data_IF_483013353305
#
_entry.id   IF_483013353305
#
_cell.length_a   1.000
_cell.length_b   1.000
_cell.length_c   1.000
_cell.angle_alpha   90.00
_cell.angle_beta   90.00
_cell.angle_gamma   90.00
#
_symmetry.space_group_name_H-M   'P 1'
#
loop_
_entity.id
_entity.type
_entity.pdbx_description
1 polymer ?
#
# COMPACT_ATOMS: atom_id res chain seq x y z
N UNK A 1 2.36 -58.56 40.25
CA UNK A 1 3.48 -57.61 39.76
C UNK A 1 3.10 -56.09 40.57
N UNK A 2 3.66 -55.77 41.95
CA UNK A 2 2.79 -54.54 43.18
C UNK A 2 3.36 -53.46 42.07
N UNK A 3 2.49 -52.50 42.07
CA UNK A 3 2.78 -51.03 41.43
C UNK A 3 3.98 -50.39 42.54
N UNK A 4 4.59 -49.77 42.00
CA UNK A 4 5.36 -48.78 42.38
C UNK A 4 5.56 -47.67 43.75
N UNK A 5 4.46 -47.70 44.02
CA UNK A 5 3.92 -46.46 44.84
C UNK A 5 3.13 -47.04 46.32
N UNK A 6 2.70 -48.32 45.69
CA UNK A 6 2.18 -49.13 47.11
C UNK A 6 2.79 -48.88 48.72
N UNK A 7 3.75 -48.74 48.69
CA UNK A 7 4.53 -48.37 50.19
C UNK A 7 4.05 -47.14 50.56
N UNK A 8 3.38 -46.20 50.04
CA UNK A 8 3.66 -44.60 50.25
C UNK A 8 2.27 -43.92 50.35
N UNK A 9 1.65 -44.95 49.25
CA UNK A 9 -0.06 -44.20 48.71
C UNK A 9 -0.81 -45.44 48.94
N UNK A 10 -2.12 -45.00 49.42
CA UNK A 10 -3.18 -45.66 49.34
C UNK A 10 -3.93 -46.21 47.63
N UNK A 11 -4.55 -47.19 47.77
CA UNK A 11 -4.59 -47.54 45.62
C UNK A 11 -5.75 -46.16 45.51
N UNK A 12 -6.85 -45.67 46.25
CA UNK A 12 -7.84 -44.52 45.43
C UNK A 12 -6.92 -43.58 45.56
N UNK A 13 -5.63 -43.07 46.57
CA UNK A 13 -5.18 -41.69 46.30
C UNK A 13 -4.02 -42.13 44.95
N UNK A 14 -3.58 -42.85 44.70
CA UNK A 14 -2.80 -43.68 43.13
C UNK A 14 -3.71 -43.23 42.52
N UNK A 15 -4.74 -44.01 42.55
CA UNK A 15 -5.63 -43.26 41.00
C UNK A 15 -6.36 -41.80 41.24
N UNK A 16 -6.38 -41.26 41.96
CA UNK A 16 -6.80 -39.81 42.14
C UNK A 16 -5.24 -39.26 41.08
N UNK A 17 -4.19 -39.20 41.79
CA UNK A 17 -2.74 -38.67 41.31
C UNK A 17 -2.88 -38.85 39.48
N UNK A 18 -3.24 -39.99 39.24
CA UNK A 18 -3.38 -40.22 38.01
C UNK A 18 -4.52 -39.21 37.10
N UNK A 19 -5.27 -39.85 37.57
CA UNK A 19 -6.03 -38.72 37.17
C UNK A 19 -6.52 -37.63 37.37
N UNK A 20 -5.82 -36.64 38.38
CA UNK A 20 -5.34 -35.70 38.15
C UNK A 20 -4.23 -35.25 37.15
N UNK A 21 -3.17 -35.73 36.95
CA UNK A 21 -2.25 -35.53 35.96
C UNK A 21 -2.55 -35.75 34.62
N UNK A 22 -3.54 -36.74 34.60
CA UNK A 22 -4.34 -36.75 33.12
C UNK A 22 -4.88 -35.74 32.79
N UNK A 23 -5.71 -34.88 33.47
CA UNK A 23 -6.90 -34.10 33.48
C UNK A 23 -5.80 -33.03 33.10
N UNK A 24 -5.08 -32.86 34.03
CA UNK A 24 -3.66 -31.49 34.11
C UNK A 24 -3.06 -31.30 32.47
N UNK A 25 -2.71 -32.77 31.98
CA UNK A 25 -1.85 -32.90 30.55
C UNK A 25 -2.81 -32.86 29.45
N UNK A 26 -4.17 -33.26 29.68
CA UNK A 26 -5.25 -32.55 28.61
C UNK A 26 -5.62 -31.16 28.42
N UNK A 27 -5.47 -30.82 29.61
CA UNK A 27 -5.79 -29.19 29.35
C UNK A 27 -3.96 -28.04 29.00
N UNK A 28 -3.29 -28.85 28.93
CA UNK A 28 -2.13 -28.70 28.28
C UNK A 28 -2.10 -28.40 27.16
N UNK A 29 -2.38 -29.66 26.56
CA UNK A 29 -2.61 -29.77 25.18
C UNK A 29 -3.29 -29.18 24.29
N UNK A 30 -4.84 -28.95 24.92
CA UNK A 30 -6.16 -28.44 24.83
C UNK A 30 -5.55 -26.85 24.47
N UNK A 31 -4.78 -25.99 25.73
CA UNK A 31 -4.29 -24.67 25.16
C UNK A 31 -3.02 -24.86 24.52
N UNK A 32 -2.26 -25.55 23.99
CA UNK A 32 -1.24 -25.77 22.66
C UNK A 32 -1.98 -25.71 22.14
N UNK A 33 -3.28 -26.65 21.32
CA UNK A 33 -3.78 -26.72 20.13
C UNK A 33 -4.73 -25.17 19.78
N UNK A 34 -5.15 -24.77 20.80
CA UNK A 34 -6.08 -23.43 20.88
C UNK A 34 -5.37 -22.48 20.49
N UNK A 35 -3.75 -22.09 21.20
CA UNK A 35 -2.75 -21.43 20.57
C UNK A 35 -1.87 -21.33 19.24
N UNK A 36 -2.21 -22.32 18.62
CA UNK A 36 -2.17 -22.95 17.04
C UNK A 36 -3.27 -22.76 16.37
N UNK A 37 -4.37 -22.95 16.57
CA UNK A 37 -5.37 -22.67 16.07
C UNK A 37 -5.55 -21.25 16.01
N UNK A 38 -5.41 -20.36 17.07
CA UNK A 38 -5.84 -19.07 16.55
C UNK A 38 -4.71 -18.42 15.89
N UNK A 39 -3.12 -18.66 16.10
CA UNK A 39 -1.99 -17.88 15.18
C UNK A 39 -2.50 -18.69 13.87
N UNK A 40 -3.12 -19.70 13.29
CA UNK A 40 -3.55 -19.63 11.94
C UNK A 40 -4.14 -19.24 11.78
N UNK A 41 -5.35 -18.98 12.90
CA UNK A 41 -6.75 -18.14 12.27
C UNK A 41 -6.40 -16.46 11.72
N UNK A 42 -5.94 -15.92 12.76
CA UNK A 42 -4.74 -14.60 12.79
C UNK A 42 -3.89 -14.72 11.03
N UNK A 43 -3.27 -15.45 10.94
CA UNK A 43 -2.68 -15.48 9.52
C UNK A 43 -3.32 -15.41 9.01
N UNK A 44 -4.32 -16.18 8.64
CA UNK A 44 -5.49 -16.42 7.67
C UNK A 44 -6.27 -15.39 7.25
N UNK A 45 -6.65 -14.49 8.04
CA UNK A 45 -7.47 -12.93 8.55
C UNK A 45 -5.99 -12.11 7.79
N UNK A 46 -5.52 -12.51 8.00
CA UNK A 46 -4.08 -11.18 7.40
C UNK A 46 -3.86 -11.76 6.17
N UNK A 47 -3.81 -12.77 5.43
CA UNK A 47 -4.05 -12.88 4.28
C UNK A 47 -5.41 -12.59 3.69
N UNK A 48 -6.24 -12.72 3.40
CA UNK A 48 -7.58 -12.29 3.06
C UNK A 48 -8.01 -10.91 3.27
N UNK A 49 -7.09 -9.65 4.42
CA UNK A 49 -6.98 -8.66 4.08
C UNK A 49 -6.51 -8.24 3.05
N UNK A 50 -5.05 -8.85 3.06
CA UNK A 50 -3.97 -8.67 2.12
C UNK A 50 -4.20 -8.77 0.97
N UNK A 51 -5.39 -9.57 0.39
CA UNK A 51 -5.69 -10.14 -0.72
C UNK A 51 -6.78 -9.04 -1.41
N UNK A 52 -7.99 -9.06 -0.47
CA UNK A 52 -8.87 -8.10 -0.58
C UNK A 52 -8.35 -6.65 -0.81
N UNK A 53 -7.85 -6.10 -0.17
CA UNK A 53 -6.53 -4.85 -0.40
C UNK A 53 -6.14 -4.98 -1.78
N UNK A 54 -5.40 -5.56 -2.47
CA UNK A 54 -4.72 -5.85 -3.41
C UNK A 54 -5.77 -5.66 -4.94
N UNK A 55 -7.01 -6.46 -4.11
CA UNK A 55 -7.88 -6.52 -5.46
C UNK A 55 -8.50 -5.20 -5.81
N UNK A 56 -8.70 -4.29 -4.64
CA UNK A 56 -9.45 -2.86 -4.59
C UNK A 56 -8.60 -2.25 -5.26
N UNK A 57 -7.13 -2.00 -5.12
CA UNK A 57 -6.10 -1.00 -5.14
C UNK A 57 -6.18 -1.16 -7.21
N UNK A 58 -6.23 -2.60 -7.10
CA UNK A 58 -5.96 -2.97 -8.55
C UNK A 58 -7.23 -2.71 -9.35
N UNK A 59 -8.12 -2.52 -9.24
CA UNK A 59 -9.25 -2.05 -9.17
C UNK A 59 -9.21 -1.04 -9.81
N UNK A 60 -9.36 0.10 -8.57
CA UNK A 60 -8.84 1.78 -8.56
C UNK A 60 -7.66 1.97 -9.35
N UNK A 61 -6.16 1.37 -9.47
CA UNK A 61 -5.62 1.98 -10.75
C UNK A 61 -5.59 1.49 -11.90
N UNK A 62 -6.81 0.68 -12.11
CA UNK A 62 -6.77 0.25 -13.26
C UNK A 62 -7.98 1.09 -14.22
N UNK A 63 -8.69 1.82 -13.01
CA UNK A 63 -9.59 2.97 -13.21
C UNK A 63 -8.94 4.55 -13.68
N UNK A 64 -7.82 4.30 -13.04
CA UNK A 64 -7.16 5.86 -13.04
C UNK A 64 -5.87 5.65 -14.58
N UNK A 65 -5.63 4.04 -15.22
CA UNK A 65 -5.06 4.07 -15.88
C UNK A 65 -5.92 4.48 -17.34
N UNK A 66 -7.23 3.92 -17.13
CA UNK A 66 -8.26 4.45 -18.50
C UNK A 66 -8.81 5.99 -18.15
N UNK A 67 -8.86 6.75 -17.08
CA UNK A 67 -8.45 8.05 -17.16
C UNK A 67 -7.81 8.99 -17.71
N UNK A 68 -6.73 8.57 -18.18
CA UNK A 68 -5.41 8.92 -18.50
C UNK A 68 -5.59 10.06 -19.52
N UNK A 69 -5.25 10.95 -19.51
CA UNK A 69 -5.51 11.88 -20.80
C UNK A 69 -4.12 12.55 -21.45
N UNK A 70 -4.18 12.25 -22.63
CA UNK A 70 -3.09 12.34 -23.75
C UNK A 70 -2.68 14.13 -23.60
N UNK A 71 -1.64 14.95 -23.66
CA UNK A 71 -1.58 15.88 -23.84
C UNK A 71 -2.78 17.29 -24.52
N UNK A 72 -3.04 16.24 -26.09
CA UNK A 72 -4.42 17.19 -26.52
C UNK A 72 -5.02 17.41 -25.92
N UNK A 73 -5.64 15.93 -25.26
CA UNK A 73 -7.18 15.66 -24.54
C UNK A 73 -7.11 16.67 -23.50
N UNK A 74 -5.50 16.78 -22.59
CA UNK A 74 -5.89 17.98 -21.60
C UNK A 74 -6.17 19.16 -21.99
N UNK A 75 -5.41 19.38 -22.64
CA UNK A 75 -5.73 20.42 -23.22
C UNK A 75 -6.81 21.15 -23.97
N UNK A 76 -7.53 20.30 -24.61
CA UNK A 76 -9.26 20.21 -24.91
C UNK A 76 -9.88 20.35 -23.48
N UNK A 77 -9.46 19.63 -22.46
CA UNK A 77 -10.36 19.28 -21.63
C UNK A 77 -10.47 20.93 -20.64
N UNK A 78 -9.43 20.93 -20.45
CA UNK A 78 -8.83 22.56 -19.92
C UNK A 78 -9.45 23.95 -20.46
N UNK A 79 -9.52 23.42 -21.87
CA UNK A 79 -10.34 24.61 -22.49
C UNK A 79 -11.82 24.59 -22.43
N UNK A 80 -12.21 23.85 -22.60
CA UNK A 80 -13.47 23.33 -22.17
C UNK A 80 -13.95 23.67 -21.00
N UNK A 81 -13.32 23.82 -19.66
CA UNK A 81 -13.63 24.52 -18.43
C UNK A 81 -13.02 26.03 -18.27
N UNK A 82 -12.60 26.44 -19.43
CA UNK A 82 -12.18 27.88 -19.10
C UNK A 82 -13.48 28.46 -20.42
N UNK A 83 -13.79 27.88 -21.64
CA UNK A 83 -15.15 28.40 -21.93
C UNK A 83 -16.70 28.56 -21.57
N UNK A 84 -16.35 26.88 -21.21
CA UNK A 84 -17.81 26.53 -20.59
C UNK A 84 -18.11 26.16 -19.40
N UNK A 85 -17.09 26.24 -18.51
CA UNK A 85 -17.50 25.80 -16.76
C UNK A 85 -17.81 24.12 -16.87
N UNK A 86 -17.75 23.30 -17.79
CA UNK A 86 -18.65 22.01 -17.80
C UNK A 86 -16.64 20.94 -17.29
N UNK A 87 -17.01 20.25 -16.25
CA UNK A 87 -16.20 19.23 -16.05
C UNK A 87 -16.75 18.19 -15.96
N UNK A 88 -15.90 17.20 -16.99
CA UNK A 88 -16.58 15.59 -16.98
C UNK A 88 -15.48 14.63 -16.43
N UNK A 89 -16.06 14.96 -14.91
CA UNK A 89 -15.72 13.61 -14.15
C UNK A 89 -16.80 11.96 -14.23
N UNK A 90 -15.70 11.08 -14.32
CA UNK A 90 -16.50 9.86 -14.18
C UNK A 90 -17.21 9.53 -13.12
N UNK A 91 -18.33 9.52 -12.45
CA UNK A 91 -19.26 9.12 -11.66
C UNK A 91 -18.19 8.27 -10.04
N UNK A 92 -17.97 8.64 -8.87
CA UNK A 92 -17.53 7.68 -8.07
C UNK A 92 -18.05 6.44 -8.07
N UNK A 93 -17.85 5.63 -8.70
CA UNK A 93 -18.10 4.15 -8.44
C UNK A 93 -17.91 3.34 -6.92
N UNK A 94 -17.80 4.14 -6.04
CA UNK A 94 -17.54 4.09 -4.19
C UNK A 94 -16.60 2.50 -4.26
N UNK A 95 -15.43 2.98 -4.44
CA UNK A 95 -14.69 1.50 -4.12
C UNK A 95 -14.29 1.91 -2.23
N UNK A 96 -14.87 2.93 -1.77
CA UNK A 96 -14.65 2.95 -0.42
C UNK A 96 -14.95 2.06 0.74
N UNK A 97 -15.86 1.77 0.46
CA UNK A 97 -16.40 0.44 1.14
C UNK A 97 -15.14 -0.62 2.24
N UNK A 98 -14.50 -1.02 1.10
CA UNK A 98 -13.61 -1.85 1.70
C UNK A 98 -12.08 -1.18 2.75
N UNK A 99 -11.84 -0.46 2.00
CA UNK A 99 -10.90 0.18 2.99
C UNK A 99 -11.37 1.32 4.14
N UNK A 100 -12.50 1.80 4.16
CA UNK A 100 -13.19 2.72 5.58
C UNK A 100 -12.92 1.48 6.38
N UNK A 101 -13.72 0.00 5.81
CA UNK A 101 -14.04 -1.43 6.72
C UNK A 101 -12.68 -1.75 7.41
N UNK A 102 -11.24 -1.87 6.40
CA UNK A 102 -10.27 -2.85 6.37
C UNK A 102 -9.73 -1.30 7.64
N UNK A 103 -9.33 -0.43 7.41
CA UNK A 103 -8.48 0.82 7.95
C UNK A 103 -9.12 0.65 9.83
N UNK A 104 -10.09 0.26 10.08
CA UNK A 104 -10.33 -0.16 11.52
C UNK A 104 -8.89 -1.71 12.04
N UNK A 105 -8.99 -2.51 10.84
CA UNK A 105 -8.39 -3.42 11.06
C UNK A 105 -6.35 -3.04 10.80
N UNK A 106 -5.77 -1.82 9.85
CA UNK A 106 -5.03 -1.81 9.75
C UNK A 106 -3.94 -1.95 10.64
N UNK A 107 -4.08 -1.99 11.67
CA UNK A 107 -3.07 -2.51 12.94
C UNK A 107 -2.59 -4.53 12.61
N UNK A 108 -3.57 -4.67 12.03
CA UNK A 108 -3.29 -6.59 11.93
C UNK A 108 -2.50 -6.45 10.61
N UNK A 109 -2.01 -5.69 9.48
CA UNK A 109 -0.90 -5.68 8.70
C UNK A 109 0.13 -6.11 9.04
N UNK A 110 1.30 -6.48 8.08
CA UNK A 110 2.60 -6.37 8.35
C UNK A 110 3.08 -5.42 8.76
N UNK A 111 3.64 -4.27 9.47
CA UNK A 111 4.63 -3.36 9.37
C UNK A 111 4.86 -2.55 8.01
N UNK A 112 5.97 -3.31 7.23
CA UNK A 112 6.23 -2.82 5.79
C UNK A 112 5.13 -2.47 4.65
N UNK A 113 3.92 -3.21 5.26
CA UNK A 113 2.48 -3.65 4.33
C UNK A 113 1.99 -1.75 4.53
N UNK A 114 2.11 -1.22 6.14
CA UNK A 114 0.89 -0.78 6.46
C UNK A 114 1.33 1.09 5.55
N UNK A 115 2.55 1.10 5.62
CA UNK A 115 2.73 2.65 4.95
C UNK A 115 3.00 2.25 3.78
N UNK A 116 2.98 1.55 2.64
CA UNK A 116 2.63 1.76 1.21
C UNK A 116 0.96 1.92 1.13
N UNK A 117 0.47 0.96 1.91
CA UNK A 117 -1.08 0.92 1.82
C UNK A 117 -1.94 2.28 2.48
N UNK A 118 -1.79 3.02 3.44
CA UNK A 118 -1.80 3.78 4.01
C UNK A 118 -0.91 5.36 3.19
N UNK A 119 -0.42 5.10 2.32
CA UNK A 119 0.65 6.20 1.03
C UNK A 119 -0.48 6.72 -0.18
N UNK A 120 -0.67 4.99 -0.19
CA UNK A 120 -1.77 5.07 -1.70
C UNK A 120 -3.24 5.91 -1.46
N UNK A 121 -3.94 4.99 -0.25
CA UNK A 121 -5.18 6.05 0.26
C UNK A 121 -5.47 7.06 1.10
N UNK A 122 -4.19 7.87 1.18
CA UNK A 122 -4.46 8.97 1.55
C UNK A 122 -3.98 9.94 -0.06
N UNK A 123 -3.56 9.47 -1.19
CA UNK A 123 -3.52 9.65 -2.63
C UNK A 123 -5.00 9.94 -2.62
N UNK A 124 -5.52 8.91 -2.29
CA UNK A 124 -7.01 9.01 -3.44
C UNK A 124 -7.81 9.58 -2.28
N UNK A 125 -7.84 9.79 -0.59
CA UNK A 125 -8.36 11.03 -0.33
C UNK A 125 -8.22 12.57 -0.70
N UNK A 126 -6.94 12.66 -1.18
CA UNK A 126 -7.08 13.90 -1.84
C UNK A 126 -7.71 13.94 -2.73
N UNK A 127 -7.29 13.38 -3.84
CA UNK A 127 -8.32 12.81 -5.00
C UNK A 127 -9.51 13.57 -4.93
N UNK A 128 -10.68 12.73 -4.37
CA UNK A 128 -11.69 12.88 -3.74
C UNK A 128 -12.15 14.19 -3.88
N UNK A 129 -10.99 14.81 -2.68
CA UNK A 129 -11.73 16.30 -1.91
C UNK A 129 -11.28 17.37 -3.23
N UNK A 130 -10.61 17.05 -4.53
CA UNK A 130 -11.01 17.92 -5.38
C UNK A 130 -11.93 17.43 -6.80
N UNK A 131 -12.63 16.09 -6.49
CA UNK A 131 -13.41 15.81 -7.04
C UNK A 131 -14.51 16.51 -6.68
N UNK A 132 -14.67 16.36 -5.37
CA UNK A 132 -16.08 17.14 -4.93
C UNK A 132 -16.46 18.73 -4.86
N UNK A 133 -14.73 19.42 -4.91
CA UNK A 133 -14.42 20.75 -4.76
C UNK A 133 -14.52 21.70 -6.47
N UNK A 134 -14.11 20.63 -7.25
CA UNK A 134 -14.02 21.31 -8.43
C UNK A 134 -15.18 21.78 -9.52
N UNK A 135 -16.44 20.60 -9.25
CA UNK A 135 -17.43 21.66 -9.74
C UNK A 135 -18.13 22.88 -9.75
N UNK A 136 -18.29 22.70 -8.09
CA UNK A 136 -18.54 24.38 -7.63
C UNK A 136 -17.38 25.52 -7.89
N UNK A 137 -16.53 24.91 -8.05
CA UNK A 137 -15.22 25.68 -8.35
C UNK A 137 -15.11 26.88 -9.70
N UNK A 138 -15.71 25.54 -10.55
CA UNK A 138 -15.83 26.32 -12.07
C UNK A 138 -16.64 26.56 -12.06
N UNK A 139 -18.11 26.73 -11.23
CA UNK A 139 -18.99 27.81 -11.49
C UNK A 139 -18.47 28.86 -11.03
N UNK A 140 -18.04 28.81 -10.41
CA UNK A 140 -17.51 30.88 -9.38
C UNK A 140 -15.60 31.33 -10.44
N UNK A 141 -15.45 30.39 -10.64
CA UNK A 141 -14.04 30.71 -11.16
C UNK A 141 -13.62 29.82 -12.25
N UNK A 142 -13.53 29.72 -13.67
CA UNK A 142 -13.08 28.69 -14.00
C UNK A 142 -11.90 28.87 -14.38
N UNK A 143 -11.22 29.82 -14.79
CA UNK A 143 -9.36 29.58 -14.31
C UNK A 143 -9.08 28.83 -13.41
N UNK A 144 -8.93 29.34 -11.83
CA UNK A 144 -8.69 28.60 -10.66
C UNK A 144 -9.05 27.21 -10.87
N UNK A 145 -10.21 26.99 -11.41
CA UNK A 145 -10.84 25.54 -11.78
C UNK A 145 -9.81 25.09 -13.11
N UNK A 146 -9.08 25.70 -13.94
CA UNK A 146 -8.81 25.04 -14.96
C UNK A 146 -7.24 24.22 -14.33
N UNK A 147 -6.87 25.33 -13.22
CA UNK A 147 -5.43 25.28 -12.75
C UNK A 147 -5.57 23.80 -11.86
N UNK A 148 -6.52 23.65 -10.88
CA UNK A 148 -6.83 23.09 -10.34
C UNK A 148 -7.21 21.79 -10.54
N UNK A 149 -7.35 21.16 -12.14
CA UNK A 149 -8.18 20.14 -12.68
C UNK A 149 -6.76 19.91 -13.64
N UNK A 150 -5.41 20.54 -13.47
CA UNK A 150 -4.50 20.14 -14.32
C UNK A 150 -3.49 19.24 -12.71
N UNK A 151 -3.85 20.23 -11.77
CA UNK A 151 -3.28 19.25 -10.48
C UNK A 151 -3.79 18.12 -9.96
N UNK A 152 -5.23 17.98 -10.40
CA UNK A 152 -6.04 16.71 -10.40
C UNK A 152 -5.26 15.89 -10.85
N UNK A 153 -5.38 16.26 -12.12
CA UNK A 153 -4.66 15.30 -12.96
C UNK A 153 -3.00 14.53 -12.70
N UNK A 154 -2.50 15.67 -12.69
CA UNK A 154 -1.13 15.25 -11.49
C UNK A 154 -1.04 13.80 -10.46
N UNK A 155 -1.88 14.82 -9.41
CA UNK A 155 -2.68 13.91 -8.29
C UNK A 155 -2.79 12.57 -8.86
N UNK A 156 -3.34 12.36 -10.18
CA UNK A 156 -4.10 10.98 -10.27
C UNK A 156 -2.87 10.05 -10.52
N UNK A 157 -2.00 10.54 -11.47
CA UNK A 157 -0.77 9.98 -11.54
C UNK A 157 0.22 9.17 -10.38
N UNK A 158 0.42 10.48 -9.70
CA UNK A 158 0.55 10.09 -8.23
C UNK A 158 -0.01 9.02 -7.65
N UNK A 159 -1.43 8.96 -7.37
CA UNK A 159 -2.00 7.78 -6.76
C UNK A 159 -1.89 6.98 -7.33
N UNK A 160 -1.82 6.72 -8.71
CA UNK A 160 -1.59 5.09 -9.64
C UNK A 160 -0.39 4.90 -9.25
N UNK A 161 0.94 5.51 -9.21
CA UNK A 161 2.02 5.14 -8.78
C UNK A 161 2.61 4.28 -7.64
N UNK A 162 1.65 5.05 -6.69
CA UNK A 162 1.33 4.79 -5.62
C UNK A 162 0.79 3.63 -4.79
N UNK A 163 -0.27 3.65 -6.26
CA UNK A 163 -0.88 2.37 -5.66
C UNK A 163 -0.15 1.04 -6.58
N UNK A 164 0.07 1.50 -7.66
CA UNK A 164 1.46 -0.14 -7.94
C UNK A 164 2.56 0.00 -6.93
N UNK A 165 2.98 0.83 -6.25
CA UNK A 165 3.94 0.51 -4.94
C UNK A 165 3.33 -0.15 -4.31
N UNK A 166 2.22 -0.50 -3.81
CA UNK A 166 1.40 -0.42 -2.82
C UNK A 166 0.93 -2.59 -3.09
N UNK A 167 0.68 -2.31 -4.55
CA UNK A 167 0.11 -3.97 -5.06
C UNK A 167 1.59 -4.65 -5.17
N UNK A 168 2.46 -4.10 -5.34
CA UNK A 168 3.78 -4.90 -5.79
C UNK A 168 4.54 -5.25 -3.89
N UNK A 169 4.05 -4.52 -2.82
CA UNK A 169 4.48 -4.86 -1.87
C UNK A 169 3.23 -5.81 -1.27
N UNK A 170 2.39 -5.77 -1.25
CA UNK A 170 1.18 -6.67 -0.76
C UNK A 170 1.40 -8.13 -1.69
N UNK A 171 1.59 -7.92 -2.77
CA UNK A 171 2.25 -9.04 -3.56
C UNK A 171 3.63 -9.88 -3.16
N UNK A 172 4.60 -9.12 -2.68
CA UNK A 172 5.57 -9.60 -1.80
C UNK A 172 5.43 -10.17 -0.60
N UNK A 173 4.58 -9.30 0.22
CA UNK A 173 4.12 -10.04 1.96
C UNK A 173 3.32 -11.58 1.18
N UNK A 174 2.40 -11.25 0.45
CA UNK A 174 1.75 -12.29 0.46
C UNK A 174 2.53 -13.89 -0.20
N UNK A 175 3.61 -13.94 -0.93
CA UNK A 175 4.54 -14.80 -1.38
C UNK A 175 5.39 -15.06 -0.24
N UNK A 176 5.85 -14.57 0.43
CA UNK A 176 7.49 -14.52 1.30
C UNK A 176 7.48 -13.20 2.49
N UNK A 177 6.13 -12.88 2.78
CA UNK A 177 6.16 -11.93 4.30
C UNK A 177 7.21 -11.29 3.98
N UNK A 178 7.65 -10.37 5.04
CA UNK A 178 8.69 -9.66 5.44
C UNK A 178 10.30 -9.58 4.67
N UNK A 179 10.43 -11.06 4.42
CA UNK A 179 11.97 -11.45 4.04
C UNK A 179 12.09 -10.96 2.64
N UNK A 180 10.69 -10.96 1.88
CA UNK A 180 10.60 -10.71 0.46
C UNK A 180 10.20 -9.77 0.15
N UNK A 181 9.90 -8.46 0.91
CA UNK A 181 9.64 -7.10 0.88
C UNK A 181 11.26 -6.58 0.76
N UNK A 182 11.52 -7.27 2.01
CA UNK A 182 13.13 -6.38 2.30
C UNK A 182 13.82 -6.68 1.10
N UNK A 183 13.75 -8.12 1.18
CA UNK A 183 15.13 -8.92 -1.23
C UNK A 183 14.08 -7.65 -1.92
N UNK A 184 13.35 -7.08 -2.01
CA UNK A 184 12.39 -6.20 -2.90
C UNK A 184 13.17 -5.17 -2.92
N UNK A 185 13.52 -4.20 -1.65
CA UNK A 185 13.99 -3.02 -1.14
C UNK A 185 15.43 -3.43 -1.62
N UNK A 186 16.36 -3.96 -1.04
CA UNK A 186 17.66 -4.30 -0.99
C UNK A 186 17.77 -4.21 -2.68
N UNK A 187 16.94 -5.20 -3.92
CA UNK A 187 17.32 -5.21 -5.37
C UNK A 187 16.81 -3.48 -5.89
N UNK A 188 16.05 -3.08 -5.58
CA UNK A 188 15.54 -1.69 -6.14
C UNK A 188 17.17 -0.45 -5.71
N UNK A 189 17.63 -1.05 -4.56
CA UNK A 189 18.74 -0.01 -3.97
C UNK A 189 19.76 -0.19 -4.98
N UNK A 190 20.45 -1.23 -5.25
CA UNK A 190 20.99 -1.72 -5.75
C UNK A 190 20.89 -1.28 -7.01
N UNK A 191 19.70 -1.54 -8.06
CA UNK A 191 19.22 -1.12 -9.51
C UNK A 191 19.70 0.43 -9.53
N UNK A 192 19.20 1.21 -8.63
CA UNK A 192 19.45 2.45 -8.09
C UNK A 192 20.72 3.23 -8.39
N UNK A 193 21.32 2.30 -7.13
CA UNK A 193 22.96 2.66 -7.33
C UNK A 193 23.60 2.65 -9.15
N UNK A 194 23.35 1.56 -9.29
CA UNK A 194 23.71 1.25 -10.37
C UNK A 194 23.58 2.16 -11.89
N UNK A 195 22.11 2.64 -11.93
CA UNK A 195 21.50 3.67 -12.50
C UNK A 195 22.39 4.80 -12.48
N UNK A 196 22.61 5.27 -11.41
CA UNK A 196 23.31 6.76 -10.75
C UNK A 196 24.70 6.48 -11.34
N UNK A 197 25.42 5.00 -11.22
CA UNK A 197 26.52 5.24 -11.51
C UNK A 197 26.66 4.85 -13.26
N UNK A 198 26.23 4.39 -13.72
CA UNK A 198 25.89 4.48 -15.23
C UNK A 198 25.84 6.41 -15.91
N UNK A 199 25.19 6.83 -14.98
CA UNK A 199 24.91 8.08 -15.43
C UNK A 199 25.76 9.01 -14.94
N UNK A 200 25.95 9.36 -13.62
CA UNK A 200 26.53 10.08 -12.85
C UNK A 200 28.13 10.57 -13.83
N UNK A 201 28.71 10.07 -14.54
CA UNK A 201 29.95 10.47 -15.72
C UNK A 201 29.48 11.23 -16.69
N UNK A 202 28.73 10.96 -17.45
CA UNK A 202 28.21 11.89 -18.57
C UNK A 202 27.90 13.33 -18.06
N UNK A 203 27.17 13.43 -16.71
CA UNK A 203 26.38 14.49 -16.30
C UNK A 203 27.60 15.41 -15.53
N UNK A 204 28.44 14.98 -15.07
CA UNK A 204 29.48 15.38 -14.67
C UNK A 204 30.67 16.20 -15.92
N UNK A 205 30.78 15.48 -16.51
CA UNK A 205 31.24 15.82 -17.78
C UNK A 205 30.38 16.90 -18.62
N UNK A 206 29.22 17.17 -18.98
CA UNK A 206 28.34 18.23 -19.15
C UNK A 206 28.35 19.49 -18.44
N UNK A 207 28.29 19.01 -16.98
CA UNK A 207 28.59 19.86 -15.76
C UNK A 207 29.78 20.53 -16.16
N UNK A 208 30.85 19.96 -16.20
CA UNK A 208 32.33 19.91 -16.34
C UNK A 208 32.47 21.51 -17.90
N UNK A 209 31.56 21.13 -19.13
CA UNK A 209 31.83 21.71 -20.12
C UNK A 209 31.18 23.12 -19.91
N UNK A 210 29.94 23.11 -19.04
CA UNK A 210 28.93 24.24 -18.94
C UNK A 210 30.31 25.36 -18.36
N UNK A 211 30.66 24.65 -17.35
CA UNK A 211 31.60 25.58 -16.53
C UNK A 211 33.00 26.31 -16.87
N UNK A 212 33.29 25.29 -18.27
CA UNK A 212 34.54 25.60 -18.77
C UNK A 212 33.84 26.90 -19.97
N UNK A 213 33.01 27.16 -20.21
CA UNK A 213 32.71 27.73 -21.12
C UNK A 213 32.94 29.48 -20.81
N UNK A 214 33.94 30.03 -20.90
CA UNK A 214 33.56 31.55 -20.85
C UNK A 214 32.53 32.72 -20.64
N UNK A 215 32.39 33.55 -19.68
CA UNK A 215 31.06 34.14 -19.53
C UNK A 215 31.14 35.27 -20.22
N UNK A 216 31.82 35.22 -20.99
CA UNK A 216 31.15 36.40 -22.69
C UNK A 216 30.43 36.00 -23.58
N UNK A 217 30.43 34.45 -23.57
CA UNK A 217 29.08 33.72 -24.56
C UNK A 217 27.72 33.75 -23.63
N UNK A 218 27.30 33.99 -22.91
CA UNK A 218 26.16 33.93 -21.92
C UNK A 218 25.47 34.74 -22.02
N UNK A 219 25.36 35.82 -22.71
CA UNK A 219 24.77 36.81 -23.24
C UNK A 219 23.38 36.79 -24.17
N UNK A 220 23.65 35.47 -25.05
CA UNK A 220 22.60 35.17 -26.29
C UNK A 220 21.29 34.30 -25.86
N UNK A 221 21.16 34.61 -24.33
CA UNK A 221 19.78 33.69 -24.50
C UNK A 221 18.72 35.00 -23.82
#
# INVERSE_FOLDING_TARGET
>A
MTAPLDPYLSPPAQQALIAGLFIAAGWWVVASQNHRRDAKLRQERVTDIQRALLAEIRAHVVALEDQRLDARETDRAVRRILDEGFIQMLPDNSNDRIFSAILEEVHILPALVIDPVVTYYRQVAVLRSFEEELPDLAARNRARAAEMFIDYLELGEVARDTGYEAMRILLASLHGGDATILELYENDERERVQRIGASLPGELAQMRERLSKPLSDRSDL
#
